data_IF_935041897277
#
_entry.id   IF_935041897277
#
_cell.length_a   1.000
_cell.length_b   1.000
_cell.length_c   1.000
_cell.angle_alpha   90.00
_cell.angle_beta   90.00
_cell.angle_gamma   90.00
#
_symmetry.space_group_name_H-M   'P 1'
#
loop_
_entity.id
_entity.type
_entity.pdbx_description
1 polymer ?
#
# COMPACT_ATOMS: atom_id res chain seq x y z
N UNK A 1 12.81 -13.14 5.89
CA UNK A 1 11.50 -12.38 6.11
C UNK A 1 10.62 -11.35 6.50
N UNK A 2 11.31 -11.01 7.63
CA UNK A 2 10.68 -10.20 8.77
C UNK A 2 10.99 -8.55 7.79
N UNK A 3 9.92 -7.84 8.27
CA UNK A 3 9.61 -6.37 7.84
C UNK A 3 9.13 -6.62 6.26
N UNK A 4 8.89 -7.48 5.26
CA UNK A 4 8.19 -7.53 3.87
C UNK A 4 6.99 -7.27 3.76
N UNK A 5 6.16 -6.86 3.08
CA UNK A 5 5.05 -6.62 2.55
C UNK A 5 4.51 -7.91 1.98
N UNK A 6 3.28 -8.46 2.52
CA UNK A 6 2.64 -9.42 1.91
C UNK A 6 1.70 -9.17 1.37
N UNK A 7 2.27 -9.29 -0.30
CA UNK A 7 1.16 -9.38 -1.04
C UNK A 7 -0.14 -10.26 -1.08
N UNK A 8 -0.08 -11.63 -0.98
CA UNK A 8 -0.71 -12.59 -0.81
C UNK A 8 -1.68 -12.49 -0.06
N UNK A 9 -1.24 -12.07 1.41
CA UNK A 9 -2.37 -12.05 2.70
C UNK A 9 -3.40 -10.70 2.17
N UNK A 10 -2.53 -9.54 1.45
CA UNK A 10 -3.68 -8.45 1.16
C UNK A 10 -4.63 -8.61 0.01
N UNK A 11 -4.31 -10.01 -0.97
CA UNK A 11 -5.22 -10.09 -1.92
C UNK A 11 -6.05 -10.93 -1.27
N UNK A 12 -6.07 -11.95 0.05
CA UNK A 12 -7.29 -12.61 0.20
C UNK A 12 -8.16 -11.69 1.00
N UNK A 13 -7.58 -10.65 1.44
CA UNK A 13 -7.98 -9.74 2.61
C UNK A 13 -9.20 -9.10 1.56
N UNK A 14 -9.10 -8.64 0.50
CA UNK A 14 -9.57 -8.05 -0.73
C UNK A 14 -10.49 -8.59 -1.27
N UNK A 15 -10.18 -10.17 -1.42
CA UNK A 15 -11.07 -11.31 -2.15
C UNK A 15 -12.20 -11.40 -1.19
N UNK A 16 -12.04 -11.48 0.59
CA UNK A 16 -12.91 -11.64 1.03
C UNK A 16 -14.06 -10.55 1.53
N UNK A 17 -13.30 -9.26 1.33
CA UNK A 17 -14.00 -8.17 1.70
C UNK A 17 -15.29 -8.00 0.25
N UNK A 18 -14.87 -7.76 -0.80
CA UNK A 18 -15.19 -8.08 -2.28
C UNK A 18 -16.26 -8.92 -2.22
N UNK A 19 -16.32 -10.35 -1.78
CA UNK A 19 -17.35 -11.30 -1.78
C UNK A 19 -18.59 -10.86 -0.43
N UNK A 20 -17.60 -10.45 0.66
CA UNK A 20 -18.87 -10.43 1.83
C UNK A 20 -19.91 -8.76 1.12
N UNK A 21 -19.33 -8.11 0.47
CA UNK A 21 -20.06 -6.82 -0.12
C UNK A 21 -20.64 -6.89 -1.58
N UNK A 22 -20.73 -8.49 -2.07
CA UNK A 22 -21.27 -8.41 -3.23
C UNK A 22 -20.83 -8.00 -4.65
N UNK A 23 -19.27 -7.59 -4.51
CA UNK A 23 -19.07 -6.99 -5.22
C UNK A 23 -18.13 -7.68 -6.46
N UNK A 24 -17.96 -7.15 -7.69
CA UNK A 24 -17.55 -7.57 -8.96
C UNK A 24 -15.84 -7.17 -8.98
N UNK A 25 -14.53 -7.61 -9.33
CA UNK A 25 -13.75 -7.35 -9.78
C UNK A 25 -13.54 -5.67 -10.63
N UNK A 26 -14.58 -5.19 -11.25
CA UNK A 26 -14.80 -3.96 -12.21
C UNK A 26 -14.90 -2.72 -11.35
N UNK A 27 -16.17 -3.17 -10.50
CA UNK A 27 -16.69 -2.32 -9.27
C UNK A 27 -15.45 -2.12 -8.54
N UNK A 28 -14.35 -2.84 -7.81
CA UNK A 28 -13.78 -2.33 -6.93
C UNK A 28 -12.40 -1.65 -7.55
N UNK A 29 -12.21 -2.27 -9.22
CA UNK A 29 -11.47 -1.57 -10.20
C UNK A 29 -12.10 0.21 -10.12
N UNK A 30 -12.89 0.07 -10.28
CA UNK A 30 -13.89 1.44 -10.35
C UNK A 30 -13.53 2.59 -9.10
N UNK A 31 -13.81 2.14 -7.69
CA UNK A 31 -13.84 2.72 -6.78
C UNK A 31 -12.63 3.08 -6.04
N UNK A 32 -11.76 2.24 -6.84
CA UNK A 32 -10.32 2.29 -5.82
C UNK A 32 -9.42 2.96 -6.86
N UNK A 33 -9.70 3.00 -8.25
CA UNK A 33 -8.96 3.41 -9.51
C UNK A 33 -7.73 2.80 -9.81
N UNK A 34 -7.41 1.42 -9.17
CA UNK A 34 -6.78 0.38 -9.65
C UNK A 34 -6.97 -0.92 -10.84
N UNK A 35 -6.85 -1.09 -11.85
CA UNK A 35 -6.93 -1.89 -12.88
C UNK A 35 -6.92 -3.58 -11.96
N UNK A 36 -7.93 -4.04 -12.54
CA UNK A 36 -8.72 -5.39 -12.62
C UNK A 36 -7.00 -6.34 -12.16
N UNK A 37 -6.36 -5.93 -13.45
CA UNK A 37 -5.37 -7.01 -13.74
C UNK A 37 -3.86 -6.78 -12.40
N UNK A 38 -3.97 -6.04 -12.05
CA UNK A 38 -3.43 -5.07 -10.73
C UNK A 38 -3.57 -5.92 -10.01
N UNK A 39 -5.11 -5.62 -9.73
CA UNK A 39 -5.51 -6.18 -7.89
C UNK A 39 -5.06 -7.94 -8.24
N UNK A 40 -5.39 -8.47 -9.42
CA UNK A 40 -5.30 -10.15 -9.19
C UNK A 40 -3.50 -10.81 -9.52
N UNK A 41 -3.17 -9.74 -9.87
CA UNK A 41 -1.58 -10.07 -9.76
C UNK A 41 -1.09 -10.07 -8.30
N UNK A 42 -1.59 -9.34 -7.31
CA UNK A 42 -1.36 -9.29 -5.63
C UNK A 42 -1.18 -11.06 -5.34
N UNK A 43 -1.94 -11.68 -5.71
CA UNK A 43 -1.79 -13.03 -5.30
C UNK A 43 -0.74 -14.06 -5.26
N UNK A 44 0.06 -13.54 -6.55
CA UNK A 44 1.26 -14.16 -7.11
C UNK A 44 2.67 -13.27 -6.62
N UNK A 45 2.36 -11.89 -7.02
CA UNK A 45 3.17 -11.16 -6.99
C UNK A 45 4.21 -11.20 -5.65
N UNK A 46 5.57 -10.65 -5.48
CA UNK A 46 6.65 -10.40 -4.75
C UNK A 46 6.86 -8.88 -4.13
N UNK A 47 6.17 -8.11 -4.92
CA UNK A 47 6.40 -6.50 -4.70
C UNK A 47 5.19 -6.15 -6.20
N UNK A 48 4.48 -4.68 -6.04
CA UNK A 48 3.99 -4.01 -6.63
C UNK A 48 3.95 -2.45 -6.37
N UNK A 49 3.39 -1.71 -7.19
CA UNK A 49 3.65 -0.08 -6.73
C UNK A 49 2.49 0.19 -5.62
N UNK A 50 3.21 0.75 -4.75
CA UNK A 50 3.20 1.32 -3.74
C UNK A 50 1.51 2.57 -3.75
N UNK A 51 1.21 3.10 -5.00
CA UNK A 51 -0.03 4.11 -4.76
C UNK A 51 -1.22 2.90 -4.51
N UNK A 52 -1.13 1.86 -5.70
CA UNK A 52 -2.05 1.44 -5.89
C UNK A 52 -2.15 0.66 -4.64
N UNK A 53 -1.48 -0.06 -4.08
CA UNK A 53 -1.48 -0.86 -2.69
C UNK A 53 -2.17 -0.35 -1.69
N UNK A 54 -1.66 0.98 -1.44
CA UNK A 54 -2.32 1.64 -0.28
C UNK A 54 -3.46 2.10 -0.87
N UNK A 55 -3.91 2.59 -1.89
CA UNK A 55 -5.15 2.71 -2.33
C UNK A 55 -6.44 1.40 -2.03
N UNK A 56 -6.08 0.10 -2.10
CA UNK A 56 -6.74 -1.05 -1.54
C UNK A 56 -6.85 -1.08 -0.08
N UNK A 57 -5.69 -1.10 0.05
CA UNK A 57 -5.93 -0.55 2.09
C UNK A 57 -6.69 0.07 2.18
N UNK A 58 -6.75 1.40 2.03
CA UNK A 58 -7.91 2.45 2.21
C UNK A 58 -8.58 2.02 1.83
N UNK A 59 -9.04 1.41 1.02
CA UNK A 59 -11.02 1.01 0.58
C UNK A 59 -10.81 -0.18 1.42
N UNK A 60 -9.95 -1.22 2.20
CA UNK A 60 -10.37 -2.13 3.28
C UNK A 60 -10.43 -1.21 4.34
N UNK A 61 -9.85 -0.03 4.98
CA UNK A 61 -10.36 0.69 6.08
C UNK A 61 -8.84 0.45 7.18
N UNK A 62 -7.89 -0.23 7.08
CA UNK A 62 -7.10 -1.23 7.79
C UNK A 62 -5.76 -0.75 7.99
N UNK A 63 -5.12 -0.49 8.56
CA UNK A 63 -3.65 0.01 8.29
C UNK A 63 -2.26 -0.78 7.83
N UNK A 64 -1.51 -0.32 6.70
CA UNK A 64 -0.72 -1.11 6.25
C UNK A 64 -0.11 -2.14 6.92
N UNK A 65 0.82 -1.50 7.88
CA UNK A 65 1.59 -2.56 8.63
C UNK A 65 0.60 -4.14 9.09
N UNK A 66 -0.16 -4.17 8.64
CA UNK A 66 -1.62 -5.61 9.10
C UNK A 66 -0.49 -6.35 8.00
N UNK A 67 -0.70 -5.81 7.05
CA UNK A 67 0.25 -6.81 5.86
C UNK A 67 1.91 -6.63 5.91
N UNK A 68 2.45 -6.53 7.10
CA UNK A 68 4.00 -6.50 7.07
C UNK A 68 4.14 -7.28 8.20
N UNK A 69 4.73 -8.45 7.66
CA UNK A 69 5.25 -9.77 8.62
C UNK A 69 6.18 -9.28 9.83
N UNK A 70 6.19 -9.30 10.60
CA UNK A 70 6.43 -9.06 11.72
C UNK A 70 6.59 -7.70 12.32
N UNK A 71 5.85 -6.80 12.20
CA UNK A 71 6.37 -5.25 11.92
C UNK A 71 6.28 -4.85 13.13
N UNK A 72 7.62 -4.47 13.32
CA UNK A 72 7.72 -3.62 14.54
C UNK A 72 7.18 -1.98 14.71
N UNK A 73 6.38 -2.00 14.01
CA UNK A 73 5.78 -0.29 14.12
C UNK A 73 3.89 -0.70 14.32
N UNK A 74 3.41 -0.46 14.85
CA UNK A 74 1.77 0.19 15.39
C UNK A 74 1.62 0.82 14.21
N UNK A 75 0.71 -0.09 13.63
CA UNK A 75 -0.11 0.40 12.62
C UNK A 75 -1.26 1.54 12.78
N UNK A 76 -1.30 2.33 11.61
CA UNK A 76 -2.44 3.59 11.46
C UNK A 76 -3.47 3.06 10.14
N UNK A 77 -4.56 3.08 10.78
CA UNK A 77 -5.72 2.52 9.68
C UNK A 77 -5.44 3.79 8.39
N UNK A 78 -5.15 3.53 7.25
CA UNK A 78 -5.23 4.75 6.17
C UNK A 78 -6.87 5.26 5.94
N UNK A 79 -6.65 6.76 5.91
CA UNK A 79 -8.27 6.97 5.68
C UNK A 79 -8.89 6.40 4.48
N UNK A 80 -10.40 6.21 3.88
CA UNK A 80 -10.51 5.48 3.08
C UNK A 80 -10.11 6.19 1.52
N UNK A 81 -9.63 5.76 0.52
CA UNK A 81 -9.77 6.07 -0.56
C UNK A 81 -11.35 6.48 -1.15
N UNK A 82 -11.59 7.74 -0.84
CA UNK A 82 -12.72 8.67 -1.58
C UNK A 82 -11.90 8.68 -2.57
N UNK A 83 -12.78 10.34 -3.33
CA UNK A 83 -12.52 11.04 -4.73
C UNK A 83 -10.85 11.02 -4.55
N UNK A 84 -9.77 10.64 -3.72
CA UNK A 84 -8.48 10.86 -4.21
C UNK A 84 -7.69 10.01 -3.49
N UNK A 85 -6.41 10.41 -4.20
CA UNK A 85 -5.41 9.68 -4.45
C UNK A 85 -4.57 9.19 -2.96
N UNK A 86 -4.09 8.28 -2.49
CA UNK A 86 -3.29 7.89 -1.30
C UNK A 86 -1.68 8.33 -2.22
N UNK A 87 -1.23 8.75 -2.21
CA UNK A 87 0.30 8.87 -2.89
C UNK A 87 1.40 8.52 -1.65
N UNK A 88 2.72 8.06 -1.91
CA UNK A 88 3.53 8.12 -0.94
C UNK A 88 4.93 9.86 -1.16
N UNK A 89 4.84 9.87 0.09
CA UNK A 89 5.49 10.99 0.06
C UNK A 89 6.83 10.71 -0.38
N UNK A 90 7.68 11.16 -1.05
CA UNK A 90 8.82 10.92 -1.74
C UNK A 90 9.88 12.15 -0.69
N UNK A 91 9.70 13.22 -0.25
CA UNK A 91 10.88 13.65 0.32
C UNK A 91 11.02 12.89 1.28
N UNK A 92 9.65 12.49 2.39
CA UNK A 92 9.99 12.29 3.99
C UNK A 92 11.22 10.82 3.45
N UNK A 93 10.15 10.11 2.56
CA UNK A 93 10.85 8.68 2.53
C UNK A 93 12.46 8.82 1.77
N UNK A 94 12.72 9.91 1.33
CA UNK A 94 14.08 10.06 1.06
C UNK A 94 15.00 10.38 2.27
N UNK A 95 14.66 11.19 3.02
CA UNK A 95 15.06 11.37 4.18
C UNK A 95 15.56 10.26 5.22
N UNK A 96 15.17 8.86 5.03
CA UNK A 96 15.14 7.62 5.82
C UNK A 96 16.27 6.76 5.35
N UNK A 97 16.69 5.92 6.51
CA UNK A 97 17.66 5.27 6.19
C UNK A 97 17.66 3.91 5.25
N UNK A 98 18.20 3.68 4.33
CA UNK A 98 18.23 2.65 3.46
C UNK A 98 17.04 2.79 2.27
N UNK A 99 17.08 4.09 1.88
CA UNK A 99 16.22 5.08 0.89
C UNK A 99 16.99 5.11 -0.18
N UNK A 100 16.74 4.32 -1.37
CA UNK A 100 17.67 3.57 -2.53
C UNK A 100 18.15 5.27 -3.63
N UNK A 101 19.49 6.02 -3.21
CA UNK A 101 19.85 7.44 -4.02
C UNK A 101 19.62 7.46 -4.87
N UNK A 102 19.10 6.31 -5.80
CA UNK A 102 18.58 6.15 -7.40
C UNK A 102 17.28 5.82 -7.51
N UNK A 103 16.52 6.80 -6.49
CA UNK A 103 15.02 7.33 -6.78
C UNK A 103 15.40 8.58 -7.45
N UNK A 104 15.23 8.43 -8.49
CA UNK A 104 14.86 9.97 -9.47
C UNK A 104 14.05 10.63 -9.50
N UNK A 105 14.05 11.76 -9.12
CA UNK A 105 12.48 12.88 -9.12
C UNK A 105 11.78 12.52 -10.24
N UNK A 106 10.97 11.75 -9.99
CA UNK A 106 9.78 10.83 -10.95
C UNK A 106 10.18 9.13 -10.86
N UNK A 107 10.48 9.01 -10.04
CA UNK A 107 10.25 7.06 -9.76
C UNK A 107 9.24 6.76 -8.74
N UNK A 108 8.22 6.03 -9.79
CA UNK A 108 7.46 5.53 -8.45
C UNK A 108 8.08 4.35 -7.33
N UNK A 109 7.42 4.15 -5.97
CA UNK A 109 8.09 3.49 -4.84
C UNK A 109 7.22 2.29 -5.10
N UNK A 110 8.39 1.30 -4.82
CA UNK A 110 7.09 0.05 -4.14
C UNK A 110 6.85 -0.41 -2.77
N UNK A 111 5.84 -1.04 -3.04
CA UNK A 111 5.50 -1.40 -1.59
C UNK A 111 6.51 -1.88 -1.06
N UNK A 112 7.59 -3.27 -1.00
CA UNK A 112 8.55 -3.11 -0.52
C UNK A 112 9.74 -2.39 0.00
N UNK A 113 9.85 -1.27 -0.71
CA UNK A 113 10.69 -0.40 -0.60
C UNK A 113 10.24 1.00 0.69
N UNK A 114 8.59 1.31 0.58
CA UNK A 114 8.00 1.41 1.95
C UNK A 114 7.89 1.19 3.38
N UNK A 115 7.51 0.04 2.88
CA UNK A 115 7.67 -1.15 4.34
C UNK A 115 9.08 -1.19 5.04
N UNK A 116 9.95 -1.31 3.91
CA UNK A 116 11.51 -1.68 4.73
C UNK A 116 11.87 0.05 5.10
N UNK A 117 11.02 0.98 4.50
CA UNK A 117 11.70 2.06 5.13
C UNK A 117 10.87 3.03 6.37
N UNK A 118 9.40 2.41 6.55
CA UNK A 118 8.69 2.51 7.65
C UNK A 118 9.00 1.71 8.82
N UNK A 119 9.95 0.37 8.55
CA UNK A 119 10.41 -0.39 9.78
C UNK A 119 11.81 -0.02 10.15
N UNK A 120 12.49 0.33 9.35
CA UNK A 120 13.72 1.15 9.62
C UNK A 120 13.38 2.30 10.80
N UNK A 121 13.09 3.33 10.36
CA UNK A 121 12.98 4.70 10.93
C UNK A 121 11.51 4.42 12.35
N UNK A 122 11.08 3.39 12.13
CA UNK A 122 10.20 3.43 13.17
C UNK A 122 8.72 3.77 13.20
N UNK A 123 8.57 4.38 12.08
CA UNK A 123 7.48 5.60 11.54
C UNK A 123 6.15 4.51 10.46
N UNK A 124 4.87 4.95 10.78
CA UNK A 124 3.89 4.39 10.34
C UNK A 124 4.43 4.48 8.92
N UNK A 125 3.20 3.92 7.98
CA UNK A 125 3.71 3.78 6.23
C UNK A 125 2.38 4.89 6.02
N UNK A 126 1.47 4.88 6.80
CA UNK A 126 0.23 6.35 6.69
C UNK A 126 1.36 7.35 6.91
N UNK A 127 2.66 7.70 7.87
CA UNK A 127 3.15 9.12 8.14
C UNK A 127 3.98 9.45 6.99
N UNK A 128 4.37 8.30 6.07
CA UNK A 128 5.34 8.47 5.02
C UNK A 128 3.99 8.60 3.45
N UNK A 129 2.63 8.90 3.78
CA UNK A 129 1.81 8.64 2.32
C UNK A 129 1.20 10.65 2.86
N UNK A 130 0.70 11.17 1.66
CA UNK A 130 0.13 12.05 1.67
C UNK A 130 -0.94 11.91 0.82
N UNK A 131 -2.50 12.27 1.50
CA UNK A 131 -3.92 12.37 -0.10
C UNK A 131 -4.02 13.59 -0.59
N UNK A 132 -4.22 13.46 -2.17
CA UNK A 132 -4.11 14.33 -3.03
C UNK A 132 -5.71 13.93 -3.78
N UNK A 133 -6.50 15.16 -3.51
CA UNK A 133 -7.67 15.09 -4.30
C UNK A 133 -7.96 15.08 -5.64
N UNK A 134 -8.26 14.03 -6.45
CA UNK A 134 -8.51 13.96 -7.70
C UNK A 134 -9.00 15.08 -8.53
#
# INVERSE_FOLDING_TARGET
MQGQFDLNELSRWIDEARSNRDLTWKQISEEVGVATSTIRRFASASDAEADGVLALIGWLGVAPERFVIDSRVAGMPLPPAGDGMIRVNMEQLAELPGSSRRARVGSRTTIQQLARAAQASGRTIASLTRWRPT
#
